data_IF_221293198927
#
_entry.id   IF_221293198927
#
_cell.length_a   1.000
_cell.length_b   1.000
_cell.length_c   1.000
_cell.angle_alpha   90.00
_cell.angle_beta   90.00
_cell.angle_gamma   90.00
#
_symmetry.space_group_name_H-M   'P 1'
#
loop_
_entity.id
_entity.type
_entity.pdbx_description
1 polymer ?
#
# COMPACT_ATOMS: atom_id res chain seq x y z
N UNK A 1 42.89 42.41 -35.56
CA UNK A 1 42.00 42.12 -36.26
C UNK A 1 40.69 41.25 -35.55
N UNK A 2 39.71 42.15 -34.30
CA UNK A 2 38.11 42.19 -34.42
C UNK A 2 37.61 40.08 -35.57
N UNK A 3 36.94 39.84 -34.52
CA UNK A 3 35.25 40.14 -34.24
C UNK A 3 34.87 39.26 -32.75
N UNK A 4 34.39 39.95 -32.12
CA UNK A 4 32.83 40.54 -31.82
C UNK A 4 31.79 39.00 -31.53
N UNK A 5 31.29 38.47 -30.73
CA UNK A 5 30.11 39.42 -29.22
C UNK A 5 28.98 38.84 -28.93
N UNK A 6 28.85 38.65 -27.84
CA UNK A 6 27.35 38.13 -26.96
C UNK A 6 27.06 36.77 -27.01
N UNK A 7 26.19 36.32 -26.26
CA UNK A 7 25.39 36.63 -24.92
C UNK A 7 25.45 35.68 -23.81
N UNK A 8 25.66 36.11 -22.72
CA UNK A 8 24.12 35.79 -21.21
C UNK A 8 23.81 34.20 -21.10
N UNK A 9 24.51 34.14 -19.35
CA UNK A 9 23.17 33.86 -18.04
C UNK A 9 22.81 32.67 -18.75
N UNK A 10 22.69 31.43 -17.80
CA UNK A 10 21.99 31.19 -16.82
C UNK A 10 22.73 30.05 -16.12
N UNK A 11 22.79 29.91 -14.58
CA UNK A 11 22.36 28.68 -13.70
C UNK A 11 22.78 26.91 -13.83
N UNK A 12 23.75 26.01 -13.49
CA UNK A 12 24.57 26.55 -12.21
C UNK A 12 25.32 25.70 -11.63
N UNK A 13 26.44 25.67 -11.65
CA UNK A 13 27.49 25.40 -10.41
C UNK A 13 27.02 23.36 -10.41
N UNK A 14 28.11 22.66 -10.88
CA UNK A 14 29.14 21.94 -10.66
C UNK A 14 29.00 21.06 -9.25
N UNK A 15 29.25 20.13 -9.20
CA UNK A 15 29.64 19.40 -7.67
C UNK A 15 30.92 18.06 -8.72
N UNK A 16 31.94 18.55 -8.85
CA UNK A 16 32.84 17.73 -8.14
C UNK A 16 33.83 18.27 -7.31
N UNK A 17 33.77 17.25 -6.08
CA UNK A 17 34.88 17.58 -5.92
C UNK A 17 35.07 17.05 -3.91
N UNK A 18 35.80 15.68 -4.04
CA UNK A 18 36.11 14.39 -2.36
C UNK A 18 36.75 15.32 -1.78
N UNK A 19 36.74 16.10 -0.68
CA UNK A 19 37.09 16.43 0.31
C UNK A 19 36.38 16.40 1.61
N UNK A 20 36.82 16.01 2.91
CA UNK A 20 36.85 16.10 4.38
C UNK A 20 36.93 15.37 5.09
N UNK A 21 38.20 15.56 5.95
CA UNK A 21 38.98 14.75 6.47
C UNK A 21 38.11 14.16 8.29
N UNK A 22 39.06 12.83 8.82
CA UNK A 22 38.59 12.50 9.89
C UNK A 22 38.36 13.49 11.44
N UNK A 23 37.50 13.07 12.16
CA UNK A 23 37.43 13.92 13.27
C UNK A 23 36.57 12.86 13.83
N UNK A 24 37.09 12.50 15.35
CA UNK A 24 36.79 11.16 15.94
C UNK A 24 35.64 11.74 16.60
N UNK A 25 34.44 11.25 16.77
CA UNK A 25 33.50 11.54 17.79
C UNK A 25 33.09 9.74 18.09
N UNK A 26 33.19 9.32 19.05
CA UNK A 26 33.05 8.25 19.45
C UNK A 26 31.21 8.05 20.04
N UNK A 27 30.54 7.45 19.14
CA UNK A 27 29.07 7.41 19.35
C UNK A 27 28.74 5.73 19.42
N UNK A 28 28.34 5.44 19.94
CA UNK A 28 27.61 4.42 20.27
C UNK A 28 27.11 3.37 19.16
N UNK A 29 27.66 2.15 18.66
CA UNK A 29 27.34 1.08 17.86
C UNK A 29 25.70 0.65 18.30
N UNK A 30 24.98 0.99 17.20
CA UNK A 30 23.78 0.41 17.42
C UNK A 30 23.58 0.25 15.31
N UNK A 31 22.63 -1.11 15.53
CA UNK A 31 22.94 -1.56 13.89
C UNK A 31 22.64 -0.86 12.79
N UNK A 32 23.20 -0.04 12.56
CA UNK A 32 23.21 -0.04 10.55
C UNK A 32 23.37 -1.43 9.73
N UNK A 33 21.98 -1.57 9.22
CA UNK A 33 22.32 -2.57 8.39
C UNK A 33 22.74 -2.15 6.98
N UNK A 34 23.78 -2.11 6.62
CA UNK A 34 24.89 -1.91 5.45
C UNK A 34 24.02 -2.72 4.48
N UNK A 35 23.06 -2.41 3.75
CA UNK A 35 22.40 -2.97 2.52
C UNK A 35 23.11 -1.85 1.38
N UNK A 36 23.42 -3.04 0.61
CA UNK A 36 24.66 -2.49 -0.62
C UNK A 36 23.93 -1.65 -1.98
N UNK A 37 24.37 -1.02 -2.82
CA UNK A 37 23.50 -1.04 -4.43
C UNK A 37 23.20 -2.35 -4.90
N UNK A 38 23.94 -3.55 -4.46
CA UNK A 38 23.76 -4.84 -4.82
C UNK A 38 22.75 -5.28 -4.48
N UNK A 39 21.91 -4.94 -3.50
CA UNK A 39 20.50 -4.93 -2.66
C UNK A 39 19.56 -4.52 -3.40
N UNK A 40 19.83 -3.36 -4.12
CA UNK A 40 18.74 -2.91 -4.89
C UNK A 40 17.73 -4.04 -6.23
N UNK A 41 16.43 -4.14 -5.56
CA UNK A 41 15.68 -4.69 -6.13
C UNK A 41 15.13 -3.94 -7.32
N UNK A 42 14.77 -4.85 -8.56
CA UNK A 42 13.96 -3.86 -10.26
C UNK A 42 12.82 -2.78 -9.20
N UNK A 43 12.42 -1.83 -10.11
CA UNK A 43 11.08 -1.50 -10.05
C UNK A 43 9.96 -2.57 -10.16
N UNK A 44 9.83 -2.76 -11.44
CA UNK A 44 9.07 -4.04 -11.76
C UNK A 44 9.11 -5.01 -10.60
N UNK A 45 9.88 -5.40 -10.57
CA UNK A 45 9.94 -7.02 -9.33
C UNK A 45 9.08 -6.28 -7.99
N UNK A 46 9.67 -4.90 -7.44
CA UNK A 46 8.72 -4.42 -5.95
C UNK A 46 7.41 -4.79 -6.55
N UNK A 47 7.14 -3.34 -7.69
CA UNK A 47 5.56 -3.43 -7.58
C UNK A 47 5.01 -4.61 -8.16
N UNK A 48 5.61 -5.85 -8.99
CA UNK A 48 5.03 -7.04 -8.57
C UNK A 48 4.19 -7.84 -7.93
N UNK A 49 5.68 -7.66 -6.65
CA UNK A 49 5.50 -8.35 -6.03
C UNK A 49 4.59 -8.21 -4.50
N UNK A 50 4.16 -6.67 -4.42
CA UNK A 50 3.60 -5.57 -3.72
C UNK A 50 1.74 -6.18 -4.42
N UNK A 51 1.93 -6.28 -5.52
CA UNK A 51 0.15 -6.89 -6.44
C UNK A 51 -0.07 -7.54 -5.76
N UNK A 52 0.84 -8.91 -5.77
CA UNK A 52 0.45 -10.10 -5.66
C UNK A 52 0.20 -10.00 -4.06
N UNK A 53 0.64 -9.49 -3.16
CA UNK A 53 0.68 -9.24 -1.87
C UNK A 53 -1.07 -8.75 -1.37
N UNK A 54 -1.14 -7.43 -2.08
CA UNK A 54 -2.75 -6.78 -2.14
C UNK A 54 -3.74 -7.48 -3.22
N UNK A 55 -3.31 -8.06 -3.85
CA UNK A 55 -4.68 -8.95 -4.48
C UNK A 55 -4.56 -10.09 -4.05
N UNK A 56 -3.59 -10.80 -2.57
CA UNK A 56 -4.22 -12.40 -1.98
C UNK A 56 -4.66 -11.75 -0.75
N UNK A 57 -4.64 -10.31 -0.19
CA UNK A 57 -5.48 -9.81 1.42
C UNK A 57 -6.67 -9.50 0.20
N UNK A 58 -7.23 -8.90 -0.93
CA UNK A 58 -8.50 -8.66 -1.46
C UNK A 58 -9.43 -10.41 -1.96
N UNK A 59 -8.54 -11.04 -2.10
CA UNK A 59 -8.71 -12.58 -1.83
C UNK A 59 -9.82 -12.96 -0.74
N UNK A 60 -8.89 -13.45 0.18
CA UNK A 60 -8.61 -13.22 1.48
C UNK A 60 -10.18 -12.47 2.01
N UNK A 61 -10.13 -11.51 1.97
CA UNK A 61 -11.39 -10.61 1.97
C UNK A 61 -12.66 -10.87 1.64
N UNK A 62 -12.59 -10.94 0.60
CA UNK A 62 -13.84 -11.68 -0.36
C UNK A 62 -14.20 -12.98 0.32
N UNK A 63 -13.15 -13.86 0.59
CA UNK A 63 -13.67 -15.51 0.83
C UNK A 63 -14.37 -14.80 2.40
N UNK A 64 -13.78 -14.08 3.14
CA UNK A 64 -13.96 -13.72 4.36
C UNK A 64 -15.96 -13.21 4.49
N UNK A 65 -16.26 -12.41 3.27
CA UNK A 65 -17.49 -11.90 3.23
C UNK A 65 -18.37 -13.13 2.84
N UNK A 66 -18.04 -13.83 1.85
CA UNK A 66 -18.88 -14.37 0.97
C UNK A 66 -19.51 -15.84 2.48
N UNK A 67 -18.43 -16.09 3.36
CA UNK A 67 -19.21 -16.45 4.72
C UNK A 67 -19.80 -16.00 5.54
N UNK A 68 -19.61 -15.00 6.00
CA UNK A 68 -20.43 -13.62 6.57
C UNK A 68 -21.78 -13.96 5.62
N UNK A 69 -21.87 -13.69 4.58
CA UNK A 69 -23.38 -13.54 3.81
C UNK A 69 -24.11 -15.27 3.58
N UNK A 70 -22.88 -15.95 3.58
CA UNK A 70 -23.57 -17.47 3.97
C UNK A 70 -24.50 -17.64 5.42
N UNK A 71 -23.47 -16.92 6.03
CA UNK A 71 -24.00 -17.37 7.33
C UNK A 71 -25.22 -16.34 7.83
N UNK A 72 -25.40 -15.39 7.38
CA UNK A 72 -26.89 -14.48 7.65
C UNK A 72 -27.51 -15.02 6.78
N UNK A 73 -27.61 -15.95 5.50
CA UNK A 73 -28.32 -16.39 4.74
C UNK A 73 -29.09 -17.20 5.73
N UNK A 74 -28.14 -18.31 6.37
CA UNK A 74 -28.29 -19.74 7.10
C UNK A 74 -29.59 -19.06 8.24
N UNK A 75 -29.09 -17.86 9.40
CA UNK A 75 -29.82 -17.45 9.90
C UNK A 75 -31.39 -16.98 9.68
N UNK A 76 -31.28 -16.33 8.63
CA UNK A 76 -32.49 -15.96 8.07
C UNK A 76 -33.63 -17.14 7.78
N UNK A 77 -32.77 -18.51 7.30
CA UNK A 77 -33.86 -19.53 7.05
C UNK A 77 -33.96 -19.77 8.40
N UNK A 78 -33.47 -19.54 9.45
CA UNK A 78 -33.64 -20.80 11.26
C UNK A 78 -34.62 -19.68 11.95
N UNK A 79 -34.36 -18.50 11.28
CA UNK A 79 -35.01 -17.47 12.51
C UNK A 79 -35.73 -16.10 12.23
N UNK A 80 -37.15 -16.35 11.53
CA UNK A 80 -38.02 -15.63 10.42
C UNK A 80 -38.14 -14.10 11.31
N UNK A 81 -38.25 -14.36 12.83
CA UNK A 81 -39.09 -13.01 13.43
C UNK A 81 -37.92 -12.18 13.94
N UNK A 82 -36.65 -12.39 13.65
CA UNK A 82 -35.69 -11.33 13.94
C UNK A 82 -34.57 -10.45 12.81
N UNK A 83 -35.03 -10.19 11.78
CA UNK A 83 -34.21 -10.28 10.27
C UNK A 83 -33.75 -9.27 10.59
N UNK A 84 -33.83 -7.96 11.39
CA UNK A 84 -33.28 -7.22 11.51
C UNK A 84 -32.17 -7.13 12.70
N UNK A 85 -32.24 -8.15 13.55
CA UNK A 85 -30.67 -8.04 14.47
C UNK A 85 -30.19 -9.10 13.80
N UNK A 86 -30.40 -9.64 13.09
CA UNK A 86 -29.22 -10.88 12.28
C UNK A 86 -28.79 -9.96 10.80
N UNK A 87 -29.75 -9.04 10.78
CA UNK A 87 -28.74 -8.10 9.01
C UNK A 87 -27.83 -7.13 10.28
N UNK A 88 -27.78 -6.72 11.35
CA UNK A 88 -27.48 -5.85 11.66
C UNK A 88 -25.84 -6.54 12.68
N UNK A 89 -26.13 -7.43 13.48
CA UNK A 89 -24.88 -8.48 13.50
C UNK A 89 -24.04 -8.58 12.34
N UNK A 90 -24.71 -8.82 10.89
CA UNK A 90 -23.41 -9.77 10.05
C UNK A 90 -23.12 -8.33 9.18
N UNK A 91 -24.17 -7.37 9.56
CA UNK A 91 -23.32 -6.16 8.51
C UNK A 91 -21.92 -5.45 9.91
N UNK A 92 -21.91 -5.80 11.14
CA UNK A 92 -20.66 -5.60 11.61
C UNK A 92 -19.93 -6.15 11.80
N UNK A 93 -19.94 -7.51 11.53
CA UNK A 93 -18.98 -8.31 10.93
C UNK A 93 -18.32 -7.93 9.65
N UNK A 94 -19.21 -7.76 8.59
CA UNK A 94 -18.66 -6.89 7.33
C UNK A 94 -17.84 -5.60 7.69
N UNK A 95 -18.37 -4.61 8.26
CA UNK A 95 -17.39 -3.81 8.58
C UNK A 95 -16.19 -3.93 9.20
N UNK A 96 -15.80 -5.25 10.63
CA UNK A 96 -14.66 -5.11 11.38
C UNK A 96 -14.08 -6.10 10.17
N UNK A 97 -14.13 -6.66 9.39
CA UNK A 97 -13.64 -7.60 8.15
C UNK A 97 -13.12 -6.43 7.28
N UNK A 98 -13.87 -5.68 6.73
CA UNK A 98 -13.33 -4.07 5.77
C UNK A 98 -12.11 -3.77 6.55
N UNK A 99 -12.23 -2.96 7.72
CA UNK A 99 -11.23 -2.13 8.56
C UNK A 99 -10.25 -3.25 8.39
N UNK A 100 -10.06 -4.58 9.08
CA UNK A 100 -8.89 -5.54 9.03
C UNK A 100 -8.20 -5.55 7.81
N UNK A 101 -9.10 -5.66 6.62
CA UNK A 101 -7.83 -5.72 5.24
C UNK A 101 -7.82 -3.97 5.14
N UNK A 102 -8.13 -3.26 4.92
CA UNK A 102 -7.86 -1.79 5.02
C UNK A 102 -6.31 -1.70 5.90
N UNK A 103 -6.49 -2.00 7.37
CA UNK A 103 -4.80 -2.17 8.35
C UNK A 103 -4.07 -3.01 7.40
N UNK A 104 -4.62 -4.41 7.13
CA UNK A 104 -3.06 -5.04 6.18
C UNK A 104 -2.76 -4.22 4.98
N UNK A 105 -3.80 -3.95 3.98
CA UNK A 105 -3.19 -2.94 2.63
C UNK A 105 -2.18 -1.73 3.21
N UNK A 106 -2.59 -1.13 4.54
CA UNK A 106 -2.25 0.10 5.12
C UNK A 106 -0.28 -0.60 5.26
N UNK A 107 -0.07 -1.72 5.87
CA UNK A 107 0.83 -1.89 6.62
C UNK A 107 1.89 -2.58 4.97
N UNK A 108 1.02 -2.96 3.78
CA UNK A 108 1.74 -3.67 2.99
C UNK A 108 2.24 -2.84 2.01
N UNK A 109 1.38 -1.62 1.70
CA UNK A 109 1.85 -0.12 1.32
C UNK A 109 2.97 0.83 2.23
N UNK A 110 3.15 0.94 2.94
CA UNK A 110 4.07 1.52 3.70
C UNK A 110 5.59 -0.04 4.03
N UNK A 111 5.12 -1.23 3.56
CA UNK A 111 6.64 -1.78 3.42
C UNK A 111 7.28 -1.41 2.05
N UNK A 112 6.02 -1.18 0.93
CA UNK A 112 6.54 -1.03 -0.68
C UNK A 112 7.32 0.63 -0.40
N UNK A 113 6.56 1.55 0.49
CA UNK A 113 7.02 3.16 0.14
C UNK A 113 9.23 2.34 0.89
N UNK A 114 8.72 1.99 1.77
CA UNK A 114 10.78 1.39 2.93
C UNK A 114 11.53 1.59 1.50
N UNK A 115 10.57 0.51 0.70
CA UNK A 115 11.49 -0.80 -0.09
C UNK A 115 11.96 0.68 -1.65
N UNK A 116 10.80 1.00 -2.34
CA UNK A 116 10.92 2.16 -3.68
C UNK A 116 11.77 3.36 -2.94
N UNK A 117 12.06 3.90 -1.67
CA UNK A 117 13.04 4.69 -1.20
C UNK A 117 14.19 4.35 -0.57
N UNK A 118 14.62 2.64 -0.54
CA UNK A 118 15.49 2.54 -0.72
C UNK A 118 16.37 2.17 -1.76
N UNK A 119 15.45 2.20 -2.80
CA UNK A 119 16.14 1.41 -4.49
C UNK A 119 16.23 2.75 -5.02
N UNK A 120 16.09 4.23 -4.58
CA UNK A 120 15.90 5.57 -5.18
C UNK A 120 14.92 5.64 -6.01
N UNK A 121 13.84 5.14 -6.41
CA UNK A 121 12.16 5.08 -7.15
C UNK A 121 11.04 5.68 -6.59
N UNK A 122 10.50 6.18 -7.68
CA UNK A 122 9.23 7.17 -7.17
C UNK A 122 8.05 6.45 -6.39
N UNK A 123 7.86 7.28 -5.23
CA UNK A 123 6.76 6.91 -4.58
C UNK A 123 5.47 6.58 -5.13
N UNK A 124 4.84 7.51 -6.55
CA UNK A 124 3.75 8.07 -6.95
C UNK A 124 3.12 6.33 -7.04
N UNK A 125 3.86 5.08 -7.15
CA UNK A 125 2.79 4.30 -7.77
C UNK A 125 2.28 3.71 -6.55
N UNK A 126 2.13 4.06 -5.33
CA UNK A 126 1.83 3.47 -4.16
C UNK A 126 0.45 4.39 -3.92
N UNK A 127 0.61 5.53 -4.30
CA UNK A 127 -0.92 6.15 -4.53
C UNK A 127 -1.34 5.31 -5.64
N UNK A 128 -1.06 4.79 -6.90
CA UNK A 128 -2.19 3.77 -7.81
C UNK A 128 -2.60 2.64 -7.28
N UNK A 129 -1.66 1.73 -6.44
CA UNK A 129 -1.79 0.72 -6.00
C UNK A 129 -2.88 0.72 -4.92
N UNK A 130 -2.97 1.63 -4.02
CA UNK A 130 -3.98 2.52 -3.31
C UNK A 130 -5.09 2.62 -3.78
N UNK A 131 -5.16 3.54 -4.72
CA UNK A 131 -6.72 3.69 -5.75
C UNK A 131 -7.13 2.33 -6.04
N UNK A 132 -6.57 1.83 -7.06
CA UNK A 132 -6.53 0.12 -7.54
C UNK A 132 -7.46 -0.62 -6.59
N UNK A 133 -6.79 -0.79 -5.20
CA UNK A 133 -7.49 -1.57 -3.81
C UNK A 133 -8.77 -0.86 -3.68
N UNK A 134 -8.84 0.13 -3.56
CA UNK A 134 -9.76 1.06 -2.85
C UNK A 134 -11.36 1.18 -3.92
N UNK A 135 -10.79 0.88 -5.37
CA UNK A 135 -11.70 1.07 -6.06
C UNK A 135 -12.54 -0.25 -6.58
N UNK A 136 -11.70 -1.70 -5.63
CA UNK A 136 -12.08 -3.15 -6.43
C UNK A 136 -12.98 -2.85 -5.00
N UNK A 137 -12.69 -2.61 -4.41
CA UNK A 137 -13.37 -2.97 -2.79
C UNK A 137 -14.85 -2.06 -2.72
N UNK A 138 -15.10 -1.26 -3.15
CA UNK A 138 -16.31 -0.15 -3.53
C UNK A 138 -17.13 -0.69 -4.53
N UNK A 139 -16.53 -1.18 -5.59
CA UNK A 139 -17.71 -1.95 -6.51
C UNK A 139 -17.90 -2.78 -6.44
N UNK A 140 -17.61 -3.51 -5.16
CA UNK A 140 -18.61 -4.68 -4.23
C UNK A 140 -19.10 -4.51 -3.45
N UNK A 141 -19.31 -3.57 -2.75
CA UNK A 141 -19.57 -3.37 -1.19
C UNK A 141 -20.83 -3.15 -1.06
N UNK A 142 -22.01 -2.48 -2.18
CA UNK A 142 -23.09 -2.66 -2.40
C UNK A 142 -23.54 -3.69 -2.31
N UNK A 143 -23.35 -4.44 -3.50
CA UNK A 143 -23.95 -5.78 -3.49
C UNK A 143 -23.56 -6.90 -2.27
N UNK A 144 -22.67 -6.65 -1.32
CA UNK A 144 -22.25 -7.36 -0.15
C UNK A 144 -23.28 -6.91 0.75
N UNK A 145 -23.95 -5.54 0.85
CA UNK A 145 -24.18 -5.43 1.91
C UNK A 145 -26.40 -5.53 1.52
N UNK A 146 -26.36 -5.23 -0.04
CA UNK A 146 -27.66 -6.05 -0.34
C UNK A 146 -27.66 -7.50 0.70
N UNK A 147 -26.55 -8.56 -0.36
CA UNK A 147 -26.87 -9.73 0.41
C UNK A 147 -26.75 -10.36 2.22
N UNK A 148 -26.22 -9.10 2.97
CA UNK A 148 -26.60 -8.96 4.41
C UNK A 148 -27.69 -8.83 4.27
N UNK A 149 -28.90 -7.71 4.04
CA UNK A 149 -29.81 -7.32 4.23
C UNK A 149 -30.99 -8.36 4.08
N UNK A 150 -30.81 -9.35 3.40
CA UNK A 150 -32.18 -9.96 2.65
C UNK A 150 -31.37 -11.74 2.41
#
# INVERSE_FOLDING_TARGET
MKKIILIILALGIIYTYSFITSTDLNYKKDQISTKTLEDMVDEKEIITNYKEKISNIQNKYTEKIEAIISGALQEYNQNQKNKTSIALKYYNKFKNIEKQSDEEVKKVLKDMEEELRFSNYSEYIIHLMKQYYEENKNAKKDYYIEKIRY
#
